data_IF_744618355808
#
_entry.id   IF_744618355808
#
_cell.length_a   1.000
_cell.length_b   1.000
_cell.length_c   1.000
_cell.angle_alpha   90.00
_cell.angle_beta   90.00
_cell.angle_gamma   90.00
#
_symmetry.space_group_name_H-M   'P 1'
#
loop_
_entity.id
_entity.type
_entity.pdbx_description
1 polymer ?
#
# COMPACT_ATOMS: atom_id res chain seq x y z
N UNK A 1 8.39 -0.34 22.41
CA UNK A 1 8.29 -1.46 21.47
C UNK A 1 7.07 -1.60 21.00
N UNK A 2 6.47 -0.59 20.02
CA UNK A 2 5.02 -1.00 19.46
C UNK A 2 4.76 -1.41 18.05
N UNK A 3 4.37 -1.51 17.30
CA UNK A 3 3.82 -2.15 16.01
C UNK A 3 4.74 -1.52 14.88
N UNK A 4 4.78 -0.10 15.36
CA UNK A 4 5.38 0.88 13.98
C UNK A 4 5.27 2.38 14.45
N UNK A 5 5.82 3.24 14.22
CA UNK A 5 7.45 3.05 13.00
C UNK A 5 8.34 2.61 13.83
N UNK A 6 9.39 1.93 13.65
CA UNK A 6 10.51 1.23 14.43
C UNK A 6 11.44 1.51 13.82
N UNK A 7 12.76 1.10 14.35
CA UNK A 7 14.13 1.69 13.87
C UNK A 7 14.47 1.07 12.95
N UNK A 8 14.79 1.73 11.86
CA UNK A 8 15.45 1.40 10.82
C UNK A 8 16.69 1.04 10.83
N UNK A 9 17.48 0.31 9.93
CA UNK A 9 18.87 -0.06 9.61
C UNK A 9 19.50 0.97 9.55
N UNK A 10 20.80 1.10 9.76
CA UNK A 10 21.72 2.60 9.84
C UNK A 10 22.22 2.60 7.83
N UNK A 11 21.85 1.66 7.20
CA UNK A 11 22.17 1.66 6.15
C UNK A 11 21.52 2.38 5.17
N UNK A 12 20.16 2.19 5.59
CA UNK A 12 18.46 3.11 5.29
C UNK A 12 19.01 4.53 5.40
N UNK A 13 19.48 4.63 6.89
CA UNK A 13 19.75 5.93 7.16
C UNK A 13 20.54 7.10 6.46
N UNK A 14 21.80 6.20 6.12
CA UNK A 14 23.10 6.68 4.96
C UNK A 14 22.68 7.18 3.90
N UNK A 15 22.25 6.10 3.60
CA UNK A 15 21.47 6.05 2.23
C UNK A 15 20.44 7.52 1.73
N UNK A 16 19.57 7.88 2.34
CA UNK A 16 18.86 8.95 2.83
C UNK A 16 19.29 9.93 2.97
N UNK A 17 20.65 9.93 3.65
CA UNK A 17 21.36 11.90 3.31
C UNK A 17 22.08 12.20 2.00
N UNK A 18 21.35 11.33 1.20
CA UNK A 18 22.14 11.49 -0.42
C UNK A 18 21.47 12.68 -0.63
N UNK A 19 21.83 13.63 -1.92
CA UNK A 19 21.44 14.32 -2.48
C UNK A 19 20.03 14.00 -3.28
N UNK A 20 19.22 14.75 -3.23
CA UNK A 20 18.13 14.18 -3.88
C UNK A 20 18.54 14.30 -5.98
N UNK A 21 17.96 13.26 -6.40
CA UNK A 21 17.21 13.33 -8.35
C UNK A 21 16.27 13.20 -8.54
N UNK A 22 16.51 13.81 -9.45
CA UNK A 22 14.90 14.27 -10.06
C UNK A 22 14.82 12.81 -10.66
N UNK A 23 13.31 13.30 -10.66
CA UNK A 23 12.29 11.67 -11.69
C UNK A 23 12.27 10.80 -13.05
N UNK A 24 13.54 12.08 -13.86
CA UNK A 24 13.97 11.78 -15.36
C UNK A 24 14.91 11.44 -15.27
N UNK A 25 15.67 11.59 -14.30
CA UNK A 25 17.07 11.18 -14.09
C UNK A 25 17.13 9.62 -14.43
N UNK A 26 18.25 8.87 -15.48
CA UNK A 26 18.24 7.69 -15.91
C UNK A 26 18.67 6.84 -14.61
N UNK A 27 19.66 7.72 -13.08
CA UNK A 27 19.68 7.13 -12.36
C UNK A 27 18.63 6.28 -11.72
N UNK A 28 17.31 7.70 -11.26
CA UNK A 28 16.42 7.69 -10.31
C UNK A 28 15.71 6.54 -11.40
N UNK A 29 15.04 6.13 -12.74
CA UNK A 29 14.06 5.45 -13.38
C UNK A 29 14.97 4.06 -13.42
N UNK A 30 15.89 3.98 -13.24
CA UNK A 30 16.93 2.87 -12.77
C UNK A 30 16.44 1.82 -11.87
N UNK A 31 16.67 3.09 -10.30
CA UNK A 31 15.98 2.89 -9.29
C UNK A 31 15.05 2.01 -8.97
N UNK A 32 13.38 3.01 -9.97
CA UNK A 32 12.41 2.47 -9.77
C UNK A 32 11.91 1.04 -10.36
N UNK A 33 12.73 0.51 -11.26
CA UNK A 33 12.75 -0.48 -12.04
C UNK A 33 12.96 -1.69 -11.01
N UNK A 34 14.33 -1.79 -10.35
CA UNK A 34 14.76 -2.01 -9.59
C UNK A 34 14.13 -2.75 -7.98
N UNK A 35 13.49 -1.45 -7.67
CA UNK A 35 12.59 -1.75 -6.38
C UNK A 35 11.34 -2.14 -6.49
N UNK A 36 10.56 -2.02 -8.35
CA UNK A 36 9.47 -3.06 -8.59
C UNK A 36 9.98 -4.63 -8.74
N UNK A 37 11.24 -4.93 -8.88
CA UNK A 37 11.66 -6.09 -8.97
C UNK A 37 12.00 -6.75 -7.34
N UNK A 38 12.42 -6.14 -6.55
CA UNK A 38 12.47 -6.54 -5.76
C UNK A 38 11.29 -6.67 -4.81
N UNK A 39 10.43 -6.24 -5.05
CA UNK A 39 9.12 -6.12 -4.20
C UNK A 39 8.27 -7.24 -5.14
N UNK A 40 8.48 -7.60 -6.13
CA UNK A 40 8.16 -9.03 -6.24
C UNK A 40 8.55 -9.98 -6.04
N UNK A 41 9.76 -10.51 -5.17
CA UNK A 41 10.56 -10.80 -4.93
C UNK A 41 9.82 -11.82 -3.02
N UNK A 42 9.34 -10.10 -2.69
CA UNK A 42 8.93 -9.64 -1.37
C UNK A 42 7.43 -10.22 -1.14
N UNK A 43 6.62 -10.09 -2.28
CA UNK A 43 5.22 -10.31 -2.54
C UNK A 43 5.07 -12.03 -3.09
N UNK A 44 6.44 -12.61 -3.68
CA UNK A 44 6.01 -14.36 -4.69
C UNK A 44 5.05 -13.61 -5.72
N UNK A 45 5.38 -12.87 -6.20
CA UNK A 45 4.55 -12.91 -7.34
C UNK A 45 5.74 -12.53 -8.81
N UNK A 46 4.87 -12.59 -10.10
CA UNK A 46 5.44 -12.59 -11.68
C UNK A 46 4.69 -10.97 -11.99
N UNK A 47 3.40 -10.32 -10.94
CA UNK A 47 3.33 -9.11 -11.70
C UNK A 47 4.08 -8.15 -12.24
N UNK A 48 3.70 -7.75 -13.13
CA UNK A 48 4.42 -6.58 -13.84
C UNK A 48 4.08 -5.35 -13.49
N UNK A 49 3.06 -5.19 -12.74
CA UNK A 49 2.85 -3.81 -12.08
C UNK A 49 2.89 -4.47 -10.32
N UNK A 50 4.07 -4.31 -10.03
CA UNK A 50 4.46 -4.27 -8.79
C UNK A 50 5.21 -2.59 -8.29
N UNK A 51 4.35 -1.73 -8.31
CA UNK A 51 4.50 -0.36 -7.88
C UNK A 51 4.32 0.17 -6.33
N UNK A 52 5.36 1.69 -6.15
CA UNK A 52 4.90 2.22 -5.15
C UNK A 52 3.87 3.09 -5.20
N UNK A 53 3.60 3.35 -4.36
CA UNK A 53 2.45 4.77 -4.27
C UNK A 53 3.21 5.66 -3.03
N UNK A 54 3.16 6.68 -3.04
CA UNK A 54 3.78 7.67 -1.98
C UNK A 54 2.82 8.37 -1.39
N UNK A 55 2.95 7.21 -0.17
CA UNK A 55 1.99 7.81 0.84
C UNK A 55 2.19 6.29 2.03
N UNK A 56 1.43 7.26 3.49
CA UNK A 56 1.61 6.02 4.08
C UNK A 56 0.43 4.90 3.70
N UNK A 57 0.65 3.84 4.31
CA UNK A 57 -0.02 2.07 3.71
C UNK A 57 -0.81 2.58 3.66
N UNK A 58 -1.81 3.48 4.38
CA UNK A 58 -3.05 3.53 3.98
C UNK A 58 -3.22 4.23 2.56
N UNK A 59 -2.70 5.24 1.61
CA UNK A 59 -2.20 5.62 0.66
C UNK A 59 -2.80 4.51 -0.43
N UNK A 60 -1.93 3.54 -0.27
CA UNK A 60 -1.65 2.25 -1.28
C UNK A 60 -3.18 1.52 -1.34
N UNK A 61 -3.61 1.65 -0.17
CA UNK A 61 -4.76 0.77 0.40
C UNK A 61 -6.32 1.68 -0.56
N UNK A 62 -6.01 2.87 -0.46
CA UNK A 62 -7.15 3.86 -1.11
C UNK A 62 -6.70 3.89 -2.37
N UNK A 63 -5.50 3.79 -3.07
CA UNK A 63 -4.97 3.91 -4.85
C UNK A 63 -6.12 2.71 -5.37
N UNK A 64 -5.59 1.70 -4.75
CA UNK A 64 -6.33 -0.14 -5.35
C UNK A 64 -7.61 0.23 -4.84
N UNK A 65 -8.08 0.56 -4.26
CA UNK A 65 -9.33 0.42 -3.69
C UNK A 65 -10.39 1.85 -4.89
N UNK A 66 -9.70 2.70 -4.77
CA UNK A 66 -10.66 3.72 -5.99
C UNK A 66 -10.18 3.35 -7.03
N UNK A 67 -9.55 2.78 -7.59
CA UNK A 67 -9.11 2.69 -8.84
C UNK A 67 -9.62 1.18 -9.00
N UNK A 68 -10.51 0.18 -8.29
CA UNK A 68 -11.11 -1.05 -8.85
C UNK A 68 -12.37 -0.62 -8.53
N UNK A 69 -13.00 0.19 -7.84
CA UNK A 69 -14.41 0.54 -7.32
C UNK A 69 -14.97 1.23 -7.91
N UNK A 70 -16.19 0.72 -8.52
CA UNK A 70 -17.03 1.77 -9.35
C UNK A 70 -18.53 1.62 -7.82
N UNK A 71 -19.00 2.98 -8.51
CA UNK A 71 -20.52 3.46 -7.40
C UNK A 71 -21.70 1.87 -7.89
N UNK A 72 -21.96 1.28 -6.82
CA UNK A 72 -22.59 0.40 -7.36
C UNK A 72 -22.27 -0.98 -6.68
N UNK A 73 -20.58 -1.18 -6.79
CA UNK A 73 -20.00 -2.75 -7.19
C UNK A 73 -20.66 -3.29 -5.42
N UNK A 74 -20.55 -4.60 -5.36
CA UNK A 74 -20.64 -5.32 -4.45
C UNK A 74 -19.53 -5.85 -3.26
N UNK A 75 -18.92 -5.38 -2.02
CA UNK A 75 -17.67 -5.63 -1.65
C UNK A 75 -18.04 -5.95 0.24
N UNK A 76 -17.38 -7.27 -0.25
CA UNK A 76 -17.61 -7.83 0.89
C UNK A 76 -16.01 -7.96 1.45
N UNK A 77 -16.12 -7.47 3.09
CA UNK A 77 -15.35 -7.04 4.02
C UNK A 77 -15.27 -7.78 5.52
N UNK A 78 -14.43 -8.64 5.57
CA UNK A 78 -14.66 -9.50 6.68
C UNK A 78 -13.79 -9.03 8.00
N UNK A 79 -14.68 -8.54 9.06
CA UNK A 79 -14.21 -6.97 9.82
C UNK A 79 -13.27 -8.20 11.01
N UNK A 80 -12.24 -8.32 11.38
CA UNK A 80 -11.91 -8.87 12.65
C UNK A 80 -11.05 -8.11 13.59
N UNK A 81 -10.85 -6.95 12.82
CA UNK A 81 -10.42 -5.71 13.77
C UNK A 81 -9.73 -4.55 13.05
N UNK A 82 -9.62 -3.68 13.63
CA UNK A 82 -9.69 -2.31 13.37
C UNK A 82 -9.37 -1.90 11.82
N UNK A 83 -8.47 -2.54 11.52
CA UNK A 83 -8.18 -2.74 9.76
C UNK A 83 -9.21 -2.94 8.76
N UNK A 84 -10.76 -3.53 9.34
CA UNK A 84 -11.64 -4.42 8.44
C UNK A 84 -12.53 -2.55 8.17
N UNK A 85 -12.66 -2.03 9.35
CA UNK A 85 -13.44 -1.14 9.07
C UNK A 85 -13.01 0.27 8.49
N UNK A 86 -11.70 0.36 8.45
CA UNK A 86 -10.73 1.26 7.19
C UNK A 86 -10.95 0.80 6.00
N UNK A 87 -11.08 -0.56 5.50
CA UNK A 87 -11.19 -0.85 4.26
C UNK A 87 -13.11 -0.57 4.37
N UNK A 88 -13.87 -0.81 5.12
CA UNK A 88 -15.05 -0.76 4.92
C UNK A 88 -15.29 1.26 4.64
N UNK A 89 -14.44 1.85 5.19
CA UNK A 89 -14.64 3.25 5.18
C UNK A 89 -14.51 3.79 4.15
N UNK A 90 -13.04 3.57 3.36
CA UNK A 90 -12.95 3.63 1.87
C UNK A 90 -13.61 2.96 0.68
N UNK A 91 -14.07 1.77 1.08
CA UNK A 91 -15.34 1.18 0.27
C UNK A 91 -16.41 2.02 -0.30
N UNK A 92 -16.91 2.20 1.21
CA UNK A 92 -18.08 3.29 1.41
C UNK A 92 -17.86 5.09 0.41
N UNK A 93 -16.88 4.86 0.63
CA UNK A 93 -16.40 6.68 0.22
C UNK A 93 -16.31 6.36 -1.59
N UNK A 94 -16.07 5.22 -1.95
CA UNK A 94 -16.44 4.81 -3.40
C UNK A 94 -17.29 4.44 -3.92
N UNK A 95 -18.44 4.37 -2.85
CA UNK A 95 -19.95 4.35 -3.37
C UNK A 95 -20.49 2.90 -3.43
N UNK A 96 -19.40 1.93 -3.09
CA UNK A 96 -19.97 0.58 -3.16
C UNK A 96 -21.09 0.18 -1.75
N UNK A 97 -21.95 -0.88 -2.75
CA UNK A 97 -22.67 -1.48 -1.62
C UNK A 97 -21.80 -2.78 -0.66
N UNK A 98 -21.51 -2.06 0.41
CA UNK A 98 -20.33 -3.04 1.23
C UNK A 98 -21.18 -4.11 1.91
N UNK A 99 -20.65 -5.47 2.07
CA UNK A 99 -21.12 -6.23 2.74
C UNK A 99 -20.33 -6.57 3.81
N UNK A 100 -20.62 -7.12 5.15
CA UNK A 100 -19.46 -7.33 6.36
C UNK A 100 -19.43 -8.60 7.01
N UNK A 101 -18.70 -9.15 7.32
CA UNK A 101 -18.32 -10.47 8.27
C UNK A 101 -18.15 -9.93 9.48
N UNK A 102 -18.51 -9.33 10.78
CA UNK A 102 -17.79 -9.31 11.71
C UNK A 102 -17.96 -10.50 12.51
N UNK A 103 -16.65 -10.43 13.38
CA UNK A 103 -16.41 -11.28 14.50
C UNK A 103 -15.62 -10.32 15.69
N UNK A 104 -15.81 -11.24 16.79
CA UNK A 104 -14.95 -10.36 18.35
C UNK A 104 -13.73 -10.51 17.60
N UNK A 105 -13.09 -9.39 18.20
CA UNK A 105 -11.47 -8.94 17.96
C UNK A 105 -11.22 -9.93 18.99
N UNK A 106 -10.05 -10.52 18.40
CA UNK A 106 -9.05 -11.14 19.15
C UNK A 106 -8.48 -10.89 20.81
#
# INVERSE_FOLDING_TARGET
>A
MGPGPINADPRVLRAMSSQLIGQYDPAMTHYMNEVMALYRGVFRTENRWTMLVDGTSRAGIEAILVSAIRPGDKVLVPVFGRFGHLLCEIARRCRAEVHTIEVPWG
#
